data_IF_900705532234
#
_entry.id   IF_900705532234
#
_cell.length_a   1.000
_cell.length_b   1.000
_cell.length_c   1.000
_cell.angle_alpha   90.00
_cell.angle_beta   90.00
_cell.angle_gamma   90.00
#
_symmetry.space_group_name_H-M   'P 1'
#
loop_
_entity.id
_entity.type
_entity.pdbx_description
1 polymer ?
#
# COMPACT_ATOMS: atom_id res chain seq x y z
N UNK A 1 -16.50 -2.14 -20.80
CA UNK A 1 -15.76 -1.92 -19.66
C UNK A 1 -14.42 -1.07 -20.04
N UNK A 2 -13.63 0.02 -19.57
CA UNK A 2 -12.91 0.64 -19.44
C UNK A 2 -11.40 -0.32 -19.30
N UNK A 3 -10.54 0.17 -19.60
CA UNK A 3 -9.09 -0.48 -19.79
C UNK A 3 -8.09 -0.26 -18.57
N UNK A 4 -8.51 -1.02 -17.01
CA UNK A 4 -7.84 -1.02 -16.26
C UNK A 4 -6.22 -1.79 -16.38
N UNK A 5 -6.48 -2.89 -17.97
CA UNK A 5 -5.61 -3.74 -18.13
C UNK A 5 -4.15 -3.28 -18.30
N UNK A 6 -3.61 -2.08 -17.81
CA UNK A 6 -2.32 -1.30 -17.98
C UNK A 6 -2.06 -0.51 -16.51
N UNK A 7 -2.90 -0.97 -15.51
CA UNK A 7 -2.15 0.20 -14.41
C UNK A 7 -1.74 -1.15 -12.96
N UNK A 8 -0.93 -0.27 -12.38
CA UNK A 8 -0.04 -1.14 -11.22
C UNK A 8 -0.22 0.12 -10.20
N UNK A 9 -0.88 -0.46 -9.19
CA UNK A 9 -0.97 0.12 -7.88
C UNK A 9 0.34 0.21 -6.83
N UNK A 10 0.95 1.17 -6.30
CA UNK A 10 2.11 1.03 -5.57
C UNK A 10 1.22 1.33 -4.39
N UNK A 11 2.15 0.71 -3.28
CA UNK A 11 1.30 1.45 -1.73
C UNK A 11 2.91 1.79 -1.26
N UNK A 12 2.50 3.11 -0.67
CA UNK A 12 3.80 3.49 -0.11
C UNK A 12 3.07 4.77 0.70
N UNK A 13 3.37 4.63 1.82
CA UNK A 13 3.08 5.71 2.95
C UNK A 13 3.93 6.62 3.43
N UNK A 14 3.61 7.56 3.99
CA UNK A 14 3.67 9.30 4.04
C UNK A 14 3.39 9.79 5.20
N UNK A 15 4.07 10.69 5.71
CA UNK A 15 3.89 11.67 6.51
C UNK A 15 2.98 12.86 6.16
N UNK A 16 1.99 12.80 5.18
CA UNK A 16 1.71 13.79 4.93
C UNK A 16 2.23 14.77 4.17
N UNK A 17 3.56 14.61 3.86
CA UNK A 17 4.39 15.63 2.77
C UNK A 17 4.98 14.60 2.20
N UNK A 18 6.29 14.75 2.24
CA UNK A 18 7.37 13.99 1.25
C UNK A 18 7.87 12.78 1.84
N UNK A 19 7.77 12.65 3.33
CA UNK A 19 8.71 11.38 4.10
C UNK A 19 8.23 10.20 3.98
N UNK A 20 8.94 9.32 3.11
CA UNK A 20 8.65 7.83 3.11
C UNK A 20 8.41 7.30 4.26
N UNK A 21 7.39 6.71 4.48
CA UNK A 21 7.05 5.98 5.83
C UNK A 21 6.67 4.07 5.65
N UNK A 22 7.21 3.33 6.52
CA UNK A 22 6.24 2.17 6.50
C UNK A 22 4.54 2.06 6.65
N UNK A 23 4.76 1.63 5.99
CA UNK A 23 2.59 1.51 5.77
C UNK A 23 2.10 0.74 7.51
N UNK A 24 1.40 1.91 8.19
CA UNK A 24 0.68 2.44 8.87
C UNK A 24 1.48 3.24 9.95
N UNK A 25 2.39 3.88 9.82
CA UNK A 25 3.20 4.53 10.36
C UNK A 25 2.63 6.36 9.61
N UNK A 26 2.83 6.36 8.55
CA UNK A 26 2.01 7.55 8.36
C UNK A 26 0.39 7.89 8.25
N UNK A 27 0.18 8.44 7.48
CA UNK A 27 -1.28 9.20 7.27
C UNK A 27 -1.98 8.59 6.26
N UNK A 28 -1.53 7.70 4.94
CA UNK A 28 -3.05 6.94 4.25
C UNK A 28 -3.38 5.73 4.79
N UNK A 29 -4.98 5.99 4.80
CA UNK A 29 -6.13 4.95 5.05
C UNK A 29 -6.29 4.04 4.49
N UNK A 30 -5.01 3.38 4.57
CA UNK A 30 -5.34 1.36 3.51
C UNK A 30 -6.26 0.83 3.98
N UNK A 31 -7.17 0.84 4.67
CA UNK A 31 -8.61 -0.05 5.21
C UNK A 31 -9.21 1.09 3.47
N UNK A 32 -9.41 2.36 3.87
CA UNK A 32 -10.23 2.97 2.97
C UNK A 32 -9.62 2.33 1.34
N UNK A 33 -8.68 2.77 1.05
CA UNK A 33 -8.17 2.42 -0.11
C UNK A 33 -8.38 0.89 -0.33
N UNK A 34 -8.65 -0.06 0.32
CA UNK A 34 -8.76 -1.64 0.06
C UNK A 34 -10.10 -1.43 -0.27
N UNK A 35 -11.07 -0.98 0.31
CA UNK A 35 -12.57 -0.95 0.21
C UNK A 35 -12.65 -0.46 -1.61
N UNK A 36 -11.83 0.72 -1.72
CA UNK A 36 -12.23 1.19 -2.85
C UNK A 36 -11.98 0.52 -3.94
N UNK A 37 -10.58 0.04 -4.10
CA UNK A 37 -10.10 -0.78 -5.05
C UNK A 37 -10.96 -2.39 -5.31
N UNK A 38 -11.46 -2.65 -4.33
CA UNK A 38 -12.66 -3.64 -4.25
C UNK A 38 -13.73 -3.31 -5.27
N UNK A 39 -14.04 -2.00 -4.94
CA UNK A 39 -15.64 -1.33 -5.26
C UNK A 39 -15.40 -1.19 -6.41
N UNK A 40 -14.17 -0.42 -7.30
CA UNK A 40 -13.95 -0.47 -8.36
C UNK A 40 -13.56 -1.61 -9.55
N UNK A 41 -13.33 -2.62 -8.77
CA UNK A 41 -13.28 -4.18 -9.34
C UNK A 41 -11.89 -4.21 -9.93
N UNK A 42 -10.62 -3.62 -9.10
CA UNK A 42 -9.49 -3.58 -9.49
C UNK A 42 -8.68 -5.10 -9.52
N UNK A 43 -8.43 -5.65 -11.23
CA UNK A 43 -8.46 -7.67 -10.61
C UNK A 43 -7.27 -7.59 -10.41
N UNK A 44 -5.81 -6.56 -9.72
CA UNK A 44 -5.00 -7.18 -9.89
C UNK A 44 -4.11 -7.30 -8.38
N UNK A 45 -2.82 -7.59 -8.61
CA UNK A 45 -1.64 -7.52 -6.87
C UNK A 45 -1.31 -5.49 -7.04
N UNK A 46 -1.33 -5.62 -6.22
CA UNK A 46 -0.73 -3.71 -5.46
C UNK A 46 0.84 -4.75 -5.12
N UNK A 47 1.66 -2.99 -5.40
CA UNK A 47 3.25 -3.89 -5.26
C UNK A 47 3.61 -2.91 -3.81
N UNK A 48 3.87 -3.72 -2.55
CA UNK A 48 4.28 -2.84 -1.57
C UNK A 48 5.36 -2.17 -1.93
N UNK A 49 5.78 -0.63 -1.82
CA UNK A 49 7.01 -0.14 -2.34
C UNK A 49 7.47 0.93 -1.05
N UNK A 50 8.27 0.43 -1.00
CA UNK A 50 9.18 0.66 0.92
C UNK A 50 10.23 1.59 -0.20
N UNK A 51 10.66 2.60 -0.19
CA UNK A 51 11.74 3.33 -0.42
C UNK A 51 12.26 4.14 0.24
N UNK A 52 12.72 3.79 1.51
CA UNK A 52 13.33 4.43 2.71
C UNK A 52 14.46 4.57 2.92
N UNK A 53 15.63 5.65 2.84
CA UNK A 53 17.07 5.64 3.03
C UNK A 53 17.20 5.28 4.34
N UNK A 54 18.01 3.74 3.72
CA UNK A 54 18.50 3.24 4.93
C UNK A 54 17.42 2.18 5.05
N UNK A 55 16.21 1.70 4.82
CA UNK A 55 15.78 1.05 4.82
C UNK A 55 16.24 -0.34 5.36
N UNK A 56 15.36 -1.15 5.81
CA UNK A 56 15.19 -2.57 6.45
C UNK A 56 14.38 -3.49 6.35
N UNK A 57 14.78 -4.70 5.92
CA UNK A 57 13.90 -5.91 6.50
C UNK A 57 13.04 -5.75 7.06
N UNK A 58 12.89 -5.01 8.20
CA UNK A 58 12.41 -4.85 9.46
C UNK A 58 10.93 -3.67 9.13
N UNK A 59 11.13 -2.83 8.06
CA UNK A 59 10.18 -1.75 7.50
C UNK A 59 9.50 -2.51 6.99
N UNK A 60 9.92 -4.00 5.58
CA UNK A 60 8.87 -4.54 5.16
C UNK A 60 7.85 -5.05 5.91
N UNK A 61 8.74 -5.96 6.82
CA UNK A 61 7.91 -6.69 7.83
C UNK A 61 7.05 -6.08 8.72
N UNK A 62 6.89 -4.59 9.32
CA UNK A 62 6.21 -3.62 9.71
C UNK A 62 4.70 -3.57 8.57
N UNK A 63 5.34 -3.15 7.24
CA UNK A 63 4.49 -2.60 6.35
C UNK A 63 3.24 -4.15 5.97
N UNK A 64 4.09 -5.03 5.84
CA UNK A 64 3.46 -6.15 5.41
C UNK A 64 2.60 -6.34 6.69
N UNK A 65 2.74 -6.69 8.08
CA UNK A 65 1.69 -6.85 8.89
C UNK A 65 0.55 -5.80 9.27
N UNK A 66 1.13 -4.60 8.81
CA UNK A 66 -0.38 -3.48 8.84
C UNK A 66 -0.84 -3.87 7.84
N UNK A 67 -0.85 -4.09 6.93
CA UNK A 67 -1.45 -4.18 5.35
C UNK A 67 -1.90 -5.41 5.87
N UNK A 68 -1.79 -6.62 6.30
CA UNK A 68 -2.62 -8.08 6.61
C UNK A 68 -3.77 -8.00 7.82
N UNK A 69 -3.04 -7.21 8.90
CA UNK A 69 -4.06 -6.73 9.40
C UNK A 69 -5.52 -5.68 9.33
N UNK A 70 -5.26 -5.16 8.20
CA UNK A 70 -6.32 -4.15 7.17
C UNK A 70 -7.18 -5.40 6.61
N UNK A 71 -6.90 -6.23 6.26
CA UNK A 71 -7.48 -7.31 5.14
C UNK A 71 -7.08 -7.29 3.71
N UNK A 72 -6.13 -6.77 3.43
CA UNK A 72 -4.89 -7.01 2.56
C UNK A 72 -4.60 -8.83 2.35
N UNK A 73 -4.55 -9.06 0.94
CA UNK A 73 -3.84 -10.62 1.05
C UNK A 73 -2.66 -10.21 0.30
N UNK A 74 -1.49 -11.00 0.75
CA UNK A 74 -0.24 -10.92 0.55
C UNK A 74 -0.34 -12.33 -0.48
#
# INVERSE_FOLDING_TARGET
MKRLANSMVHLNDNDGQFEKLPVGQGTIDFGAMNNKLLEIGYPRPCILEIVIPGGTDEDFRVSKTALEELGWQT
#
